data_IF_800913267923
#
_entry.id   IF_800913267923
#
_cell.length_a   1.000
_cell.length_b   1.000
_cell.length_c   1.000
_cell.angle_alpha   90.00
_cell.angle_beta   90.00
_cell.angle_gamma   90.00
#
_symmetry.space_group_name_H-M   'P 1'
#
loop_
_entity.id
_entity.type
_entity.pdbx_description
1 polymer ?
#
# COMPACT_ATOMS: atom_id res chain seq x y z
N UNK A 1 -11.35 -25.92 10.67
CA UNK A 1 -11.99 -26.14 9.66
C UNK A 1 -10.99 -25.44 8.49
N UNK A 2 -10.09 -24.52 8.43
CA UNK A 2 -9.03 -24.06 7.71
C UNK A 2 -8.25 -24.90 7.36
N UNK A 3 -7.26 -25.77 8.16
CA UNK A 3 -6.27 -26.75 8.04
C UNK A 3 -6.88 -28.18 7.53
N UNK A 4 -7.70 -28.40 7.54
CA UNK A 4 -8.25 -29.47 6.85
C UNK A 4 -8.65 -29.52 5.75
N UNK A 5 -9.01 -27.74 5.08
CA UNK A 5 -8.86 -28.08 3.56
C UNK A 5 -7.75 -28.20 3.27
N UNK A 6 -6.79 -27.01 3.77
CA UNK A 6 -5.56 -27.46 2.97
C UNK A 6 -4.97 -28.87 2.56
N UNK A 7 -5.12 -29.53 3.68
CA UNK A 7 -5.02 -30.70 3.45
C UNK A 7 -5.55 -31.74 2.69
N UNK A 8 -6.75 -31.66 2.05
CA UNK A 8 -7.45 -31.92 0.69
C UNK A 8 -7.08 -31.46 -0.42
N UNK A 9 -6.13 -30.82 -0.71
CA UNK A 9 -5.91 -30.07 -1.88
C UNK A 9 -4.21 -31.06 -2.55
N UNK A 10 -4.41 -30.72 -4.02
CA UNK A 10 -3.20 -31.38 -4.24
C UNK A 10 -2.08 -30.72 -3.74
N UNK A 11 -0.91 -31.55 -4.01
CA UNK A 11 0.29 -30.96 -3.10
C UNK A 11 1.03 -30.27 -4.13
N UNK A 12 0.66 -30.20 -5.60
CA UNK A 12 1.52 -29.11 -5.84
C UNK A 12 0.89 -27.52 -5.57
N UNK A 13 -0.69 -28.12 -5.50
CA UNK A 13 -1.13 -26.81 -5.11
C UNK A 13 -1.45 -26.01 -3.59
N UNK A 14 -1.34 -27.27 -2.90
CA UNK A 14 -0.31 -26.89 -1.52
C UNK A 14 0.92 -26.07 -1.55
N UNK A 15 2.06 -26.11 -2.43
CA UNK A 15 3.33 -25.73 -2.42
C UNK A 15 3.05 -24.31 -3.24
N UNK A 16 2.10 -23.86 -4.37
CA UNK A 16 1.79 -23.16 -4.66
C UNK A 16 0.81 -21.65 -4.06
N UNK A 17 0.08 -22.08 -3.34
CA UNK A 17 -0.60 -21.58 -2.45
C UNK A 17 0.41 -21.02 -0.90
N UNK A 18 1.16 -21.90 -0.32
CA UNK A 18 2.27 -21.62 0.44
C UNK A 18 3.17 -20.35 -0.02
N UNK A 19 3.94 -20.65 -1.11
CA UNK A 19 4.26 -19.63 -1.53
C UNK A 19 4.45 -18.30 -1.84
N UNK A 20 3.07 -18.41 -2.31
CA UNK A 20 1.88 -17.41 -2.34
C UNK A 20 1.87 -16.18 -1.18
N UNK A 21 1.44 -16.89 0.10
CA UNK A 21 0.84 -16.72 0.93
C UNK A 21 2.21 -16.22 1.87
N UNK A 22 3.59 -17.01 1.80
CA UNK A 22 4.87 -16.44 2.27
C UNK A 22 5.46 -15.68 1.65
N UNK A 23 5.57 -14.81 0.24
CA UNK A 23 5.77 -14.13 -0.66
C UNK A 23 4.45 -12.77 -0.54
N UNK A 24 3.24 -13.07 -0.25
CA UNK A 24 2.59 -12.12 0.19
C UNK A 24 2.62 -11.48 1.77
N UNK A 25 3.07 -12.29 2.44
CA UNK A 25 3.63 -11.30 3.67
C UNK A 25 5.10 -10.94 3.22
N UNK A 26 6.35 -11.08 2.91
CA UNK A 26 6.84 -10.45 2.20
C UNK A 26 6.66 -9.15 1.72
N UNK A 27 6.25 -9.34 0.67
CA UNK A 27 5.24 -8.36 -0.25
C UNK A 27 4.60 -7.12 0.72
N UNK A 28 3.84 -7.43 2.28
CA UNK A 28 3.39 -6.34 3.14
C UNK A 28 4.43 -5.25 3.46
N UNK A 29 5.83 -6.32 4.48
CA UNK A 29 6.51 -5.96 4.84
C UNK A 29 7.68 -4.96 3.99
N UNK A 30 7.99 -5.02 2.89
CA UNK A 30 8.10 -4.77 1.88
C UNK A 30 7.60 -3.05 1.48
N UNK A 31 6.65 -3.31 0.95
CA UNK A 31 5.76 -2.12 1.10
C UNK A 31 5.38 -1.15 2.10
N UNK A 32 5.07 -1.72 3.54
CA UNK A 32 5.23 -0.76 4.68
C UNK A 32 6.41 -0.17 4.51
N UNK A 33 7.49 -0.66 4.57
CA UNK A 33 8.93 0.13 4.78
C UNK A 33 8.85 1.03 3.75
N UNK A 34 8.86 0.96 2.39
CA UNK A 34 9.16 2.04 1.26
C UNK A 34 8.10 2.79 1.00
N UNK A 35 7.14 2.32 1.47
CA UNK A 35 5.95 4.07 1.71
C UNK A 35 6.72 4.87 2.54
N UNK A 36 6.92 4.29 3.99
CA UNK A 36 7.74 5.27 4.58
C UNK A 36 8.75 5.85 4.60
N UNK A 37 9.84 5.34 3.95
CA UNK A 37 10.70 5.88 3.18
C UNK A 37 10.95 6.50 2.25
N UNK A 38 9.90 6.52 1.16
CA UNK A 38 9.37 7.24 -0.27
C UNK A 38 8.87 8.34 0.05
N UNK A 39 8.11 8.47 0.94
CA UNK A 39 6.62 9.55 1.33
C UNK A 39 7.46 10.81 1.04
N UNK A 40 8.66 11.47 1.62
CA UNK A 40 9.58 12.12 1.59
C UNK A 40 10.02 13.02 -0.52
N UNK A 41 9.93 11.59 -0.85
CA UNK A 41 10.37 12.04 -2.17
C UNK A 41 8.72 12.54 -3.24
N UNK A 42 7.85 11.58 -2.71
CA UNK A 42 6.75 12.23 -3.34
C UNK A 42 6.30 13.48 -3.01
N UNK A 43 6.37 14.17 -2.06
CA UNK A 43 6.07 15.49 -1.20
C UNK A 43 6.96 15.92 -2.09
N UNK A 44 8.59 16.04 -2.33
CA UNK A 44 9.49 16.42 -3.42
C UNK A 44 8.55 16.84 -4.45
N UNK A 45 8.53 15.74 -5.20
CA UNK A 45 7.94 15.67 -6.36
C UNK A 45 6.53 16.56 -6.70
N UNK A 46 6.02 17.05 -5.92
CA UNK A 46 4.73 17.79 -5.63
C UNK A 46 3.58 16.51 -6.05
N UNK A 47 3.90 15.86 -5.80
CA UNK A 47 2.84 14.61 -5.46
C UNK A 47 1.65 14.62 -3.99
N UNK A 48 1.69 15.30 -3.97
CA UNK A 48 1.29 15.44 -2.59
C UNK A 48 -0.12 16.45 -2.58
N UNK A 49 -1.39 16.44 -1.21
CA UNK A 49 -2.49 16.25 -1.12
C UNK A 49 -2.51 17.06 0.18
N UNK A 50 -3.73 17.56 0.80
CA UNK A 50 -3.69 17.68 2.14
C UNK A 50 -4.93 17.24 2.26
N UNK A 51 -5.09 16.71 3.57
CA UNK A 51 -6.89 16.35 4.14
C UNK A 51 -7.43 17.21 4.50
N UNK A 52 -7.96 17.32 3.78
CA UNK A 52 -9.51 19.00 3.63
C UNK A 52 -10.14 18.44 4.51
N UNK A 53 -10.05 17.54 5.36
CA UNK A 53 -11.38 16.67 6.60
C UNK A 53 -10.87 16.89 7.92
N UNK A 54 -9.45 17.02 8.08
CA UNK A 54 -8.87 17.32 8.97
C UNK A 54 -8.69 19.01 10.13
N UNK A 55 -8.69 18.78 10.78
CA UNK A 55 -9.09 20.22 11.62
C UNK A 55 -7.82 21.13 11.40
N UNK A 56 -6.46 20.18 10.93
CA UNK A 56 -5.30 20.66 10.83
C UNK A 56 -5.09 22.10 9.27
N UNK A 57 -6.64 21.51 8.84
CA UNK A 57 -6.87 22.27 7.20
C UNK A 57 -7.51 24.08 7.53
N UNK A 58 -6.89 24.83 7.27
CA UNK A 58 -7.20 26.60 7.69
C UNK A 58 -8.59 26.26 6.97
N UNK A 59 -9.40 26.70 8.00
CA UNK A 59 -11.15 27.04 7.69
C UNK A 59 -11.12 28.46 8.36
N UNK A 60 -12.31 28.94 7.54
CA UNK A 60 -13.44 30.26 8.04
C UNK A 60 -13.91 29.98 9.84
N UNK A 61 -13.99 31.54 10.25
CA UNK A 61 -15.12 31.39 11.16
C UNK A 61 -16.27 30.10 11.09
N UNK A 62 -17.12 30.27 10.47
CA UNK A 62 -17.84 30.08 9.49
C UNK A 62 -17.78 28.28 9.32
N UNK A 63 -16.54 27.51 9.41
CA UNK A 63 -16.12 26.07 8.84
C UNK A 63 -15.78 26.11 7.48
N UNK A 64 -16.32 26.72 6.30
CA UNK A 64 -15.85 26.44 5.06
C UNK A 64 -14.10 26.52 5.33
N UNK A 65 -13.84 25.87 4.13
CA UNK A 65 -12.47 26.11 3.29
C UNK A 65 -11.91 27.34 2.77
N UNK A 66 -10.91 27.65 3.42
CA UNK A 66 -10.15 29.09 3.11
C UNK A 66 -9.16 28.75 2.10
N UNK A 67 -8.84 29.67 0.51
CA UNK A 67 -8.61 29.54 -0.68
C UNK A 67 -7.15 30.49 0.05
N UNK A 68 -5.64 31.00 -0.18
CA UNK A 68 -5.30 29.02 -0.77
C UNK A 68 -5.38 28.32 0.55
N UNK A 69 -5.42 26.63 0.21
CA UNK A 69 -5.72 25.70 1.02
C UNK A 69 -4.33 25.27 1.61
N UNK A 70 -4.43 25.79 2.67
CA UNK A 70 -3.06 25.40 3.75
C UNK A 70 -3.52 24.26 5.21
N UNK A 71 -2.31 23.38 4.85
CA UNK A 71 -2.51 22.43 5.87
C UNK A 71 -1.18 21.57 6.27
N UNK A 72 -1.09 20.24 6.74
CA UNK A 72 0.13 19.73 6.06
C UNK A 72 -0.16 19.17 4.96
N UNK A 73 1.01 18.64 4.57
CA UNK A 73 1.74 17.86 2.96
C UNK A 73 1.34 16.38 3.04
N UNK A 74 0.62 15.83 2.67
CA UNK A 74 0.49 14.01 2.65
C UNK A 74 0.62 13.52 1.15
N UNK A 75 1.83 12.86 1.16
CA UNK A 75 2.12 12.00 -0.05
C UNK A 75 1.10 11.53 -0.60
N UNK A 76 0.84 11.74 -2.04
CA UNK A 76 0.12 10.96 -2.72
C UNK A 76 0.01 9.82 -3.59
N UNK A 77 -0.75 9.05 -4.25
CA UNK A 77 -0.33 8.01 -5.09
C UNK A 77 0.44 6.88 -4.86
N UNK A 78 0.42 6.93 -3.14
CA UNK A 78 1.30 5.83 -2.57
C UNK A 78 0.43 4.39 -3.43
N UNK A 79 -0.81 4.08 -3.60
CA UNK A 79 -0.91 2.94 -4.21
C UNK A 79 -0.20 2.94 -5.46
N UNK A 80 0.79 3.40 -6.07
CA UNK A 80 1.58 3.35 -7.01
C UNK A 80 2.37 2.40 -6.74
N UNK A 81 3.25 2.72 -5.29
CA UNK A 81 4.29 1.68 -4.71
C UNK A 81 3.62 0.50 -4.58
N UNK A 82 2.51 0.37 -3.87
CA UNK A 82 1.92 -1.25 -3.56
C UNK A 82 1.57 -2.07 -5.09
N UNK A 83 1.57 -1.29 -6.00
CA UNK A 83 1.05 -1.59 -6.99
C UNK A 83 2.17 -2.46 -7.51
N UNK A 84 3.51 -1.56 -7.82
CA UNK A 84 4.79 -2.09 -8.02
C UNK A 84 5.09 -3.37 -7.37
N UNK A 85 5.03 -3.39 -5.91
CA UNK A 85 5.39 -4.31 -5.22
C UNK A 85 5.04 -5.58 -5.63
N UNK A 86 3.21 -5.40 -5.50
CA UNK A 86 2.34 -6.42 -5.93
C UNK A 86 3.21 -7.27 -7.51
N UNK A 87 3.44 -6.29 -8.54
CA UNK A 87 3.60 -7.03 -9.77
C UNK A 87 5.13 -7.79 -9.54
N UNK A 88 5.86 -7.15 -8.72
CA UNK A 88 7.34 -7.48 -8.65
C UNK A 88 6.96 -8.96 -8.12
N UNK A 89 6.33 -9.07 -6.74
CA UNK A 89 5.82 -10.66 -5.69
C UNK A 89 5.18 -11.30 -6.92
N UNK A 90 4.53 -11.17 -7.86
CA UNK A 90 3.66 -11.95 -8.86
C UNK A 90 4.94 -12.46 -9.64
N UNK A 91 5.98 -11.31 -10.50
CA UNK A 91 6.71 -11.54 -11.58
C UNK A 91 7.82 -12.82 -10.68
N UNK A 92 8.16 -12.85 -9.40
CA UNK A 92 8.86 -13.64 -9.00
C UNK A 92 7.91 -15.53 -8.63
N UNK A 93 6.69 -14.88 -8.64
CA UNK A 93 5.70 -16.07 -8.26
C UNK A 93 5.04 -16.81 -9.29
N UNK A 94 5.66 -16.69 -10.95
CA UNK A 94 5.38 -17.14 -11.75
C UNK A 94 6.06 -19.15 -11.93
N UNK A 95 7.25 -19.11 -11.18
CA UNK A 95 7.82 -20.31 -11.40
C UNK A 95 7.20 -21.60 -10.38
N UNK A 96 6.87 -20.61 -9.36
CA UNK A 96 5.33 -21.97 -8.67
C UNK A 96 4.11 -21.73 -9.00
N UNK A 97 3.84 -20.69 -10.24
CA UNK A 97 2.29 -21.34 -10.31
C UNK A 97 2.06 -22.04 -11.07
#
# INVERSE_FOLDING_TARGET
ALVGVGQSLPRNLQVSLAANVGLSALGFVATASIIGGLGQCFIKANLRGIDLNKRTTKRDAEGNLVRPIEGIPIPESQGTVCATVYILVLSVFIPFA
#
